data_IF_457187392814
#
_entry.id   IF_457187392814
#
_cell.length_a   1.000
_cell.length_b   1.000
_cell.length_c   1.000
_cell.angle_alpha   90.00
_cell.angle_beta   90.00
_cell.angle_gamma   90.00
#
_symmetry.space_group_name_H-M   'P 1'
#
loop_
_entity.id
_entity.type
_entity.pdbx_description
1 polymer ?
#
# COMPACT_ATOMS: atom_id res chain seq x y z
N UNK A 1 -13.29 -33.32 26.48
CA UNK A 1 -13.96 -33.09 25.64
C UNK A 1 -14.05 -31.56 25.07
N UNK A 2 -12.99 -30.78 24.81
CA UNK A 2 -13.42 -29.24 25.21
C UNK A 2 -13.72 -28.75 23.18
N UNK A 3 -15.06 -28.40 23.44
CA UNK A 3 -15.40 -28.07 21.85
C UNK A 3 -14.51 -26.95 21.22
N UNK A 4 -13.80 -27.12 20.48
CA UNK A 4 -13.63 -26.27 19.18
C UNK A 4 -14.77 -25.50 18.55
N UNK A 5 -15.08 -24.28 19.33
CA UNK A 5 -15.45 -23.17 18.79
C UNK A 5 -15.06 -22.64 17.55
N UNK A 6 -15.58 -22.93 16.52
CA UNK A 6 -15.60 -22.66 15.01
C UNK A 6 -15.00 -20.88 14.93
N UNK A 7 -13.67 -21.00 15.35
CA UNK A 7 -12.63 -19.43 14.91
C UNK A 7 -13.68 -18.55 13.45
N UNK A 8 -13.95 -19.23 12.42
CA UNK A 8 -14.69 -18.26 11.64
C UNK A 8 -15.88 -17.89 11.72
N UNK A 9 -16.79 -18.42 12.81
CA UNK A 9 -18.24 -18.00 13.13
C UNK A 9 -17.89 -16.72 13.97
N UNK A 10 -16.88 -17.08 14.96
CA UNK A 10 -16.61 -15.53 15.91
C UNK A 10 -15.99 -14.73 15.29
N UNK A 11 -15.23 -15.31 13.88
CA UNK A 11 -14.57 -14.28 13.36
C UNK A 11 -15.61 -13.14 12.50
N UNK A 12 -16.68 -13.98 11.58
CA UNK A 12 -17.86 -13.77 11.35
C UNK A 12 -18.80 -12.47 11.36
N UNK A 13 -19.08 -13.01 12.65
CA UNK A 13 -19.93 -12.44 13.92
C UNK A 13 -19.22 -10.93 14.52
N UNK A 14 -17.68 -10.61 14.78
CA UNK A 14 -17.02 -9.82 14.82
C UNK A 14 -16.56 -9.20 13.36
N UNK A 15 -16.66 -9.28 12.49
CA UNK A 15 -16.92 -8.55 11.28
C UNK A 15 -18.10 -8.00 11.17
N UNK A 16 -19.65 -8.85 11.06
CA UNK A 16 -20.18 -8.10 11.30
C UNK A 16 -21.03 -6.89 12.05
N UNK A 17 -20.47 -6.74 13.23
CA UNK A 17 -20.29 -5.92 14.26
C UNK A 17 -19.29 -4.83 13.72
N UNK A 18 -18.22 -5.19 13.31
CA UNK A 18 -17.78 -4.09 12.98
C UNK A 18 -18.47 -3.32 11.57
N UNK A 19 -18.89 -3.97 10.79
CA UNK A 19 -19.74 -3.16 9.50
C UNK A 19 -21.05 -2.97 10.15
N UNK A 20 -21.64 -2.36 10.82
CA UNK A 20 -22.52 -1.95 11.46
C UNK A 20 -22.15 -0.66 11.68
N UNK A 21 -21.54 0.14 12.05
CA UNK A 21 -20.62 1.13 12.96
C UNK A 21 -20.82 1.99 11.48
N UNK A 22 -21.41 3.13 11.66
CA UNK A 22 -21.82 4.09 10.41
C UNK A 22 -20.56 4.45 9.92
N UNK A 23 -20.17 3.81 8.63
CA UNK A 23 -18.26 4.15 8.20
C UNK A 23 -18.20 5.34 7.62
N UNK A 24 -17.84 6.21 8.28
CA UNK A 24 -17.02 7.78 7.46
C UNK A 24 -16.83 7.37 6.12
N UNK A 25 -16.37 5.95 5.67
CA UNK A 25 -15.00 6.05 4.96
C UNK A 25 -14.35 6.73 4.52
N UNK A 26 -13.51 5.92 4.00
CA UNK A 26 -11.58 6.70 3.60
C UNK A 26 -11.86 7.98 2.96
N UNK A 27 -12.50 9.06 3.46
CA UNK A 27 -12.67 10.28 3.07
C UNK A 27 -11.46 11.08 3.08
N UNK A 28 -11.02 11.62 1.98
CA UNK A 28 -9.72 12.35 2.17
C UNK A 28 -10.03 13.92 1.42
N UNK A 29 -9.64 14.61 1.78
CA UNK A 29 -9.32 16.33 0.84
C UNK A 29 -7.85 16.05 0.25
N UNK A 30 -7.97 15.20 -0.38
CA UNK A 30 -6.84 15.41 -1.63
C UNK A 30 -5.86 16.84 -1.95
N UNK A 31 -7.19 17.76 -2.10
CA UNK A 31 -6.26 18.77 -2.57
C UNK A 31 -5.83 19.70 -1.37
N UNK A 32 -6.38 19.48 -0.07
CA UNK A 32 -5.89 20.14 1.20
C UNK A 32 -4.90 19.61 1.55
N UNK A 33 -4.54 18.26 0.96
CA UNK A 33 -3.29 17.47 1.27
C UNK A 33 -2.05 17.57 0.58
N UNK A 34 -2.77 17.96 -0.62
CA UNK A 34 -1.36 18.02 -1.49
C UNK A 34 -1.41 19.02 -2.34
N UNK A 35 -1.78 19.91 -2.66
CA UNK A 35 -1.60 21.20 -3.60
C UNK A 35 -0.31 22.22 -3.21
N UNK A 36 -0.43 22.42 -1.74
CA UNK A 36 0.87 23.06 -1.56
C UNK A 36 2.57 22.29 -1.79
N UNK A 37 2.17 21.01 -1.85
CA UNK A 37 3.55 20.28 -2.36
C UNK A 37 3.86 19.74 -3.66
N UNK A 38 2.90 19.76 -5.19
CA UNK A 38 2.25 19.47 -5.74
C UNK A 38 3.69 19.76 -6.66
N UNK A 39 4.25 21.15 -6.63
CA UNK A 39 5.35 21.16 -7.44
C UNK A 39 6.56 20.25 -6.95
N UNK A 40 6.76 20.26 -5.57
CA UNK A 40 7.65 19.02 -4.75
C UNK A 40 7.50 18.06 -5.34
N UNK A 41 6.34 17.35 -5.80
CA UNK A 41 6.05 16.10 -6.42
C UNK A 41 6.30 15.89 -7.67
N UNK A 42 5.92 17.07 -8.60
CA UNK A 42 6.68 16.92 -10.05
C UNK A 42 8.59 17.13 -9.73
N UNK A 43 9.15 17.59 -9.24
CA UNK A 43 10.45 17.88 -9.26
C UNK A 43 11.36 16.30 -8.69
N UNK A 44 10.30 16.23 -7.31
CA UNK A 44 11.21 14.90 -7.09
C UNK A 44 10.80 13.74 -7.22
N UNK A 45 9.32 13.89 -7.55
CA UNK A 45 8.43 11.97 -8.03
C UNK A 45 8.35 11.35 -7.00
N UNK A 46 8.48 11.87 -5.66
CA UNK A 46 7.87 11.24 -4.06
C UNK A 46 7.62 12.69 -3.03
N UNK A 47 5.99 12.17 -2.72
CA UNK A 47 5.57 12.31 -1.61
C UNK A 47 5.37 12.00 -0.41
N UNK A 48 5.25 12.25 0.58
CA UNK A 48 4.99 11.49 1.70
C UNK A 48 3.79 12.80 2.49
N UNK A 49 2.91 11.61 2.90
CA UNK A 49 1.63 12.57 3.58
C UNK A 49 1.39 11.24 5.09
N UNK A 50 1.77 12.13 6.10
CA UNK A 50 0.92 11.74 7.66
C UNK A 50 -0.10 11.48 7.73
N UNK A 51 -0.84 10.93 8.40
CA UNK A 51 -1.76 11.29 9.19
C UNK A 51 -3.50 11.51 8.30
N UNK A 52 -2.95 9.99 7.03
CA UNK A 52 -4.28 9.94 6.03
C UNK A 52 -5.28 10.27 6.05
N UNK A 53 -5.85 9.06 7.04
CA UNK A 53 -7.28 8.49 7.54
C UNK A 53 -7.87 8.86 8.65
N UNK A 54 -8.53 8.72 8.88
CA UNK A 54 -8.96 8.60 10.30
C UNK A 54 -8.66 7.42 11.41
N UNK A 55 -8.15 7.59 11.89
CA UNK A 55 -7.73 6.61 13.19
C UNK A 55 -8.45 5.01 12.81
N UNK A 56 -9.91 5.01 13.40
CA UNK A 56 -10.57 4.28 13.11
C UNK A 56 -10.74 3.15 11.92
N UNK A 57 -10.55 4.15 10.78
CA UNK A 57 -10.41 3.19 9.51
C UNK A 57 -8.76 3.05 9.18
N UNK A 58 -7.88 3.67 9.98
CA UNK A 58 -6.66 2.62 9.96
C UNK A 58 -6.49 1.02 10.67
N UNK A 59 -7.45 1.43 11.90
CA UNK A 59 -7.44 0.39 13.12
C UNK A 59 -8.21 -0.92 12.06
N UNK A 60 -9.65 -0.63 11.18
CA UNK A 60 -10.18 -1.45 10.47
C UNK A 60 -8.89 -2.05 9.59
N UNK A 61 -8.85 -1.95 8.67
CA UNK A 61 -7.23 -1.73 7.73
C UNK A 61 -6.49 -3.15 8.36
N UNK A 62 -5.77 -2.69 9.32
CA UNK A 62 -5.03 -2.71 10.34
C UNK A 62 -5.36 -4.72 10.72
N UNK A 63 -7.04 -4.72 11.07
CA UNK A 63 -7.79 -5.85 11.45
C UNK A 63 -8.20 -6.78 10.38
N UNK A 64 -8.45 -6.58 9.07
CA UNK A 64 -8.57 -6.94 7.95
C UNK A 64 -7.25 -7.19 7.56
N UNK A 65 -5.93 -6.66 7.45
CA UNK A 65 -4.82 -7.06 7.20
C UNK A 65 -4.59 -8.24 8.54
N UNK A 66 -5.18 -8.43 9.47
CA UNK A 66 -4.41 -8.98 10.65
C UNK A 66 -5.28 -10.64 10.34
N UNK A 67 -6.38 -10.84 9.61
CA UNK A 67 -7.38 -11.81 9.56
C UNK A 67 -7.07 -12.87 7.81
N UNK A 68 -6.60 -11.60 7.13
CA UNK A 68 -6.55 -12.49 5.60
C UNK A 68 -5.78 -13.32 5.52
N UNK A 69 -5.73 -14.24 4.72
CA UNK A 69 -4.56 -15.15 4.20
C UNK A 69 -3.79 -14.42 2.95
N UNK A 70 -2.37 -14.63 3.76
CA UNK A 70 -1.76 -14.22 2.64
C UNK A 70 -0.62 -15.12 1.95
N UNK A 71 -0.39 -14.96 0.80
CA UNK A 71 0.43 -15.80 -0.08
C UNK A 71 1.61 -15.26 -0.80
N UNK A 72 2.78 -16.21 -0.72
CA UNK A 72 3.81 -15.77 -1.24
C UNK A 72 3.71 -14.88 -2.49
N UNK A 73 4.56 -13.49 -2.76
CA UNK A 73 4.21 -12.99 -4.08
C UNK A 73 5.87 -13.82 -4.36
N UNK A 74 5.18 -13.61 -5.96
CA UNK A 74 6.52 -14.33 -7.08
C UNK A 74 6.72 -13.09 -8.17
N UNK A 75 7.65 -13.32 -8.64
CA UNK A 75 8.44 -12.18 -9.73
C UNK A 75 7.82 -12.21 -10.68
N UNK A 76 7.61 -11.30 -11.94
CA UNK A 76 7.01 -11.33 -12.89
C UNK A 76 7.04 -12.16 -13.88
N UNK A 77 8.08 -13.53 -13.82
CA UNK A 77 8.12 -15.24 -14.42
C UNK A 77 7.45 -16.14 -13.67
N UNK A 78 7.01 -15.91 -12.49
CA UNK A 78 5.89 -16.61 -11.61
C UNK A 78 6.87 -17.40 -10.79
N UNK A 79 8.23 -16.98 -11.04
CA UNK A 79 9.31 -17.79 -9.77
C UNK A 79 9.40 -16.91 -8.61
N UNK A 80 9.16 -17.78 -7.50
CA UNK A 80 9.61 -17.31 -6.49
C UNK A 80 10.97 -17.39 -5.79
N UNK A 81 11.63 -15.71 -5.29
CA UNK A 81 13.13 -15.68 -5.31
C UNK A 81 12.64 -14.60 -3.97
N UNK A 82 12.64 -15.61 -2.82
CA UNK A 82 12.76 -15.23 -1.25
C UNK A 82 13.99 -14.08 -1.33
N UNK A 83 15.32 -14.14 -1.85
CA UNK A 83 16.42 -13.47 -1.87
C UNK A 83 16.11 -11.93 -2.10
N UNK A 84 15.45 -11.89 -3.68
CA UNK A 84 15.34 -10.98 -4.11
C UNK A 84 13.93 -9.95 -3.36
N UNK A 85 12.81 -11.01 -3.50
CA UNK A 85 11.14 -10.44 -3.16
C UNK A 85 10.89 -11.22 -1.66
N UNK A 86 10.68 -10.95 -0.60
CA UNK A 86 10.96 -11.32 0.84
C UNK A 86 8.92 -11.58 1.31
N UNK A 87 8.11 -10.49 0.35
CA UNK A 87 7.00 -10.31 1.13
C UNK A 87 5.66 -11.07 0.46
N UNK A 88 5.00 -12.00 1.97
CA UNK A 88 3.94 -12.35 1.47
C UNK A 88 2.92 -11.69 0.99
N UNK A 89 1.90 -11.72 -0.27
CA UNK A 89 1.02 -10.53 -0.88
C UNK A 89 -0.84 -11.29 -0.78
N UNK A 90 -1.58 -10.25 -0.08
CA UNK A 90 -3.36 -10.66 -0.69
C UNK A 90 -3.77 -9.71 -1.57
N UNK A 91 -4.30 -9.85 -2.51
CA UNK A 91 -4.72 -9.08 -3.73
C UNK A 91 -6.03 -8.87 -2.88
N UNK A 92 -6.62 -7.04 -3.09
CA UNK A 92 -7.48 -6.28 -2.65
C UNK A 92 -8.32 -6.95 -3.53
N UNK A 93 -9.01 -7.67 -3.27
CA UNK A 93 -10.93 -8.00 -4.12
C UNK A 93 -12.03 -7.76 -3.08
N UNK A 94 -13.60 -8.39 -3.64
CA UNK A 94 -14.26 -8.71 -2.68
C UNK A 94 -14.55 -9.30 -1.35
N UNK A 95 -13.62 -9.83 -0.96
CA UNK A 95 -12.77 -10.75 0.36
C UNK A 95 -12.51 -9.84 1.03
N UNK A 96 -12.10 -8.89 0.48
CA UNK A 96 -11.18 -7.13 1.32
C UNK A 96 -12.41 -6.12 1.74
N UNK A 97 -13.43 -6.35 2.35
CA UNK A 97 -14.25 -4.98 1.93
C UNK A 97 -13.71 -3.99 2.77
N UNK A 98 -12.84 -3.79 3.66
CA UNK A 98 -12.60 -2.45 4.18
C UNK A 98 -11.10 -2.32 3.14
N UNK A 99 -10.06 -2.81 2.18
CA UNK A 99 -9.06 -2.93 1.28
C UNK A 99 -10.30 -2.13 0.44
N UNK A 100 -11.58 -2.67 -0.58
CA UNK A 100 -12.14 -2.16 -1.11
C UNK A 100 -12.60 -0.68 -0.60
N UNK A 101 -12.63 -0.16 0.26
CA UNK A 101 -12.76 0.73 0.90
C UNK A 101 -11.80 2.41 0.68
N UNK A 102 -10.57 1.63 1.30
CA UNK A 102 -9.32 2.04 0.95
C UNK A 102 -8.91 2.32 -0.26
N UNK A 103 -9.35 1.17 -1.42
CA UNK A 103 -8.93 1.47 -3.08
C UNK A 103 -9.67 2.74 -3.68
N UNK A 104 -11.06 2.50 -3.00
CA UNK A 104 -12.09 3.55 -3.18
C UNK A 104 -11.91 5.14 -3.15
N UNK A 105 -10.93 5.34 -2.31
CA UNK A 105 -10.07 6.26 -1.85
C UNK A 105 -8.86 6.98 -2.81
N UNK A 106 -8.40 5.18 -2.89
CA UNK A 106 -7.21 5.84 -3.94
C UNK A 106 -7.61 6.13 -5.42
N UNK A 107 -9.13 5.47 -5.66
CA UNK A 107 -9.54 6.10 -6.99
C UNK A 107 -9.73 7.55 -6.98
N UNK A 108 -10.21 7.84 -5.85
CA UNK A 108 -10.49 9.53 -5.97
C UNK A 108 -8.92 10.29 -5.48
N UNK A 109 -7.88 9.48 -5.30
CA UNK A 109 -6.41 10.67 -5.36
C UNK A 109 -6.36 10.51 -6.90
N UNK A 110 -6.49 9.15 -7.09
CA UNK A 110 -6.05 8.95 -8.92
C UNK A 110 -6.92 10.23 -9.95
N UNK A 111 -8.13 10.34 -8.92
CA UNK A 111 -8.99 11.42 -9.89
C UNK A 111 -8.38 12.98 -9.81
N UNK A 112 -7.96 13.61 -8.58
CA UNK A 112 -6.90 14.19 -8.18
C UNK A 112 -5.67 14.79 -9.47
N UNK A 113 -5.22 13.53 -9.52
CA UNK A 113 -3.45 13.48 -10.55
C UNK A 113 -4.10 13.67 -11.98
N UNK A 114 -5.17 12.87 -12.20
CA UNK A 114 -5.74 13.37 -13.61
C UNK A 114 -5.98 14.76 -13.76
N UNK A 115 -6.82 15.48 -13.12
CA UNK A 115 -7.18 16.87 -12.76
C UNK A 115 -5.75 17.45 -12.48
N UNK A 116 -5.35 17.71 -11.72
CA UNK A 116 -3.58 18.35 -11.43
C UNK A 116 -2.44 17.96 -12.68
N UNK A 117 -2.59 16.95 -13.33
CA UNK A 117 -1.34 16.67 -13.64
C UNK A 117 -1.66 16.07 -15.26
N UNK A 118 -3.12 15.69 -15.61
CA UNK A 118 -3.33 15.27 -16.72
C UNK A 118 -2.96 13.28 -16.80
N UNK A 119 -2.97 13.12 -15.97
CA UNK A 119 -2.05 11.64 -15.53
C UNK A 119 -2.24 10.36 -16.35
N UNK A 120 -3.80 10.57 -16.79
CA UNK A 120 -4.72 9.62 -17.61
C UNK A 120 -4.95 8.06 -17.17
N UNK A 121 -4.72 8.32 -15.83
CA UNK A 121 -4.96 7.16 -14.37
C UNK A 121 -6.55 6.79 -14.92
N UNK A 122 -6.52 5.17 -15.04
CA UNK A 122 -7.75 4.84 -15.50
C UNK A 122 -8.42 4.03 -14.07
N UNK A 123 -7.87 3.42 -13.35
CA UNK A 123 -7.87 2.58 -12.31
C UNK A 123 -6.64 1.96 -11.63
N UNK A 124 -6.98 1.77 -10.38
CA UNK A 124 -6.05 1.19 -9.35
C UNK A 124 -6.15 0.17 -9.07
N UNK A 125 -4.86 -0.58 -9.05
CA UNK A 125 -4.98 -2.33 -8.10
C UNK A 125 -4.21 -2.04 -6.95
N UNK A 126 -4.85 -2.85 -5.65
CA UNK A 126 -3.73 -2.77 -4.43
C UNK A 126 -3.67 -4.17 -3.94
N UNK A 127 -2.73 -4.67 -3.12
CA UNK A 127 -2.57 -5.71 -2.55
C UNK A 127 -2.50 -5.22 -0.94
N UNK A 128 -2.19 -6.16 -0.33
CA UNK A 128 -1.49 -5.98 1.57
C UNK A 128 -0.34 -7.04 0.73
N UNK A 129 0.79 -6.23 1.86
CA UNK A 129 1.99 -7.30 1.90
C UNK A 129 2.31 -7.35 3.14
N UNK A 130 2.29 -8.52 3.68
CA UNK A 130 3.25 -9.04 4.88
C UNK A 130 4.84 -9.25 4.80
N UNK A 131 5.84 -8.51 5.31
CA UNK A 131 7.28 -8.84 5.09
C UNK A 131 7.55 -9.20 6.62
N UNK A 132 7.91 -10.95 6.77
CA UNK A 132 8.39 -11.53 8.18
C UNK A 132 9.80 -11.00 8.41
N UNK A 133 10.13 -10.74 9.64
CA UNK A 133 11.46 -10.60 9.85
C UNK A 133 12.87 -11.62 9.41
N UNK A 134 13.41 -10.10 8.46
CA UNK A 134 15.00 -11.03 8.21
C UNK A 134 14.95 -10.88 6.57
N UNK A 135 13.48 -10.15 5.99
CA UNK A 135 13.38 -10.18 4.83
C UNK A 135 13.01 -8.58 4.22
N UNK A 136 13.08 -8.39 2.73
CA UNK A 136 12.97 -6.91 2.08
C UNK A 136 12.64 -7.36 0.78
N UNK A 137 12.60 -6.12 -0.14
CA UNK A 137 12.75 -5.76 -1.56
C UNK A 137 13.83 -5.63 -2.25
N UNK A 138 14.54 -6.15 -3.24
CA UNK A 138 15.69 -5.81 -4.06
C UNK A 138 15.17 -4.75 -4.28
N UNK A 139 16.29 -3.62 -5.01
CA UNK A 139 16.33 -2.57 -6.21
C UNK A 139 15.59 -2.99 -7.20
N UNK A 140 14.50 -2.65 -7.77
CA UNK A 140 13.44 -2.35 -8.83
C UNK A 140 12.81 -1.38 -9.11
N UNK A 141 11.81 -1.45 -10.19
CA UNK A 141 10.98 -0.64 -10.70
C UNK A 141 9.52 -1.00 -10.73
N UNK A 142 8.64 -0.57 -10.39
CA UNK A 142 7.49 -0.89 -10.71
C UNK A 142 6.73 -1.13 -12.65
N UNK A 143 7.23 -0.49 -12.55
CA UNK A 143 6.80 -0.57 -14.67
C UNK A 143 7.96 -1.14 -15.34
N UNK A 144 8.39 -2.82 -15.15
CA UNK A 144 9.42 -3.66 -16.12
C UNK A 144 9.67 -3.15 -17.47
N UNK A 145 10.79 -3.63 -18.10
CA UNK A 145 10.89 -3.32 -19.34
C UNK A 145 10.14 -3.39 -20.26
N UNK A 146 9.93 -2.03 -21.01
CA UNK A 146 9.34 -2.00 -22.12
C UNK A 146 7.11 -2.22 -21.65
N UNK A 147 7.16 -1.50 -20.64
CA UNK A 147 6.14 -1.52 -20.13
C UNK A 147 6.09 0.04 -19.58
N UNK A 148 4.93 0.81 -19.49
CA UNK A 148 4.65 2.06 -18.88
C UNK A 148 3.34 2.39 -18.41
N UNK A 149 2.04 1.34 -18.12
CA UNK A 149 1.03 0.97 -17.28
C UNK A 149 1.14 1.56 -16.01
N UNK A 150 1.80 1.47 -15.37
CA UNK A 150 1.72 2.14 -13.71
C UNK A 150 2.47 3.55 -14.03
N UNK A 151 1.39 4.58 -13.62
CA UNK A 151 1.64 6.03 -14.14
C UNK A 151 2.31 6.42 -12.17
N UNK A 152 1.68 6.30 -11.02
CA UNK A 152 2.02 6.47 -9.65
C UNK A 152 1.84 5.28 -9.11
N UNK A 153 2.85 4.86 -8.38
CA UNK A 153 2.96 4.13 -6.60
C UNK A 153 2.56 4.80 -5.98
N UNK A 154 1.65 3.69 -4.93
CA UNK A 154 1.86 4.78 -3.56
C UNK A 154 1.79 2.99 -2.57
N UNK A 155 2.36 3.80 -1.51
CA UNK A 155 2.76 2.69 -0.51
C UNK A 155 2.18 3.14 1.12
N UNK A 156 0.98 2.60 1.19
CA UNK A 156 0.41 3.01 2.51
C UNK A 156 0.77 2.14 3.83
N UNK A 157 1.00 2.21 4.99
CA UNK A 157 1.92 1.44 6.42
C UNK A 157 0.75 1.72 7.46
N UNK A 158 0.77 0.29 8.09
CA UNK A 158 -0.10 -0.41 9.09
C UNK A 158 0.94 -0.43 9.97
N UNK A 159 1.86 0.09 10.53
CA UNK A 159 2.81 0.02 11.44
C UNK A 159 2.44 0.49 12.71
N UNK A 160 2.32 0.23 13.85
CA UNK A 160 1.84 1.08 15.44
C UNK A 160 3.57 1.09 15.50
N UNK A 161 4.23 1.87 16.77
CA UNK A 161 5.21 1.90 17.33
C UNK A 161 6.16 1.57 16.49
N UNK A 162 6.68 2.24 15.17
CA UNK A 162 7.35 1.63 14.46
C UNK A 162 8.91 2.24 14.51
N UNK A 163 10.02 2.22 14.98
CA UNK A 163 11.63 2.44 15.13
C UNK A 163 12.16 2.05 14.32
N UNK A 164 13.69 3.59 14.13
CA UNK A 164 14.62 3.07 13.39
C UNK A 164 14.95 2.19 13.62
N UNK A 165 15.56 1.19 14.43
CA UNK A 165 15.84 -0.32 14.80
C UNK A 165 15.35 -1.14 14.26
N UNK A 166 13.80 -1.23 13.61
CA UNK A 166 12.99 -2.19 12.80
C UNK A 166 13.56 -2.49 11.50
N UNK A 167 13.88 -1.28 10.96
CA UNK A 167 14.26 -1.22 9.62
C UNK A 167 13.33 -1.41 8.83
N UNK A 168 12.81 -1.93 7.49
CA UNK A 168 12.05 -2.10 6.62
C UNK A 168 11.50 -1.32 6.35
N UNK A 169 11.91 0.25 6.26
CA UNK A 169 12.04 1.69 5.14
C UNK A 169 12.16 0.84 3.95
N UNK A 170 11.52 2.02 3.20
CA UNK A 170 11.30 2.11 1.62
C UNK A 170 11.97 3.05 1.27
N UNK A 171 12.97 2.70 0.35
CA UNK A 171 13.88 3.80 -0.11
C UNK A 171 13.84 4.21 -1.56
N UNK A 172 13.84 5.03 -2.22
CA UNK A 172 13.60 5.57 -3.49
C UNK A 172 14.21 6.48 -3.89
N UNK A 173 14.77 6.51 -5.10
CA UNK A 173 15.91 7.42 -5.99
C UNK A 173 15.08 8.25 -6.54
N UNK A 174 15.32 9.77 -5.96
CA UNK A 174 14.15 10.60 -6.72
C UNK A 174 14.89 11.35 -7.99
N UNK A 175 13.59 12.08 -8.24
CA UNK A 175 14.48 12.24 -10.16
C UNK A 175 15.37 13.39 -10.30
N UNK A 176 15.87 13.83 -8.94
CA UNK A 176 16.84 14.58 -8.33
C UNK A 176 18.44 13.53 -8.32
N UNK A 177 18.12 12.41 -8.30
CA UNK A 177 19.11 11.33 -7.92
C UNK A 177 19.40 10.67 -6.52
N UNK A 178 18.79 11.87 -5.24
CA UNK A 178 18.58 11.69 -4.23
C UNK A 178 18.30 10.39 -3.86
N UNK A 179 18.74 9.87 -2.77
CA UNK A 179 18.11 8.77 -1.94
C UNK A 179 17.38 9.16 -0.55
N UNK A 180 15.98 8.97 -0.97
CA UNK A 180 15.19 9.20 -0.23
C UNK A 180 14.87 7.81 1.11
N UNK A 181 15.08 7.98 2.37
CA UNK A 181 15.16 6.66 3.46
C UNK A 181 13.91 7.15 4.15
N UNK A 182 12.50 6.19 4.17
CA UNK A 182 11.56 6.66 4.37
C UNK A 182 11.12 5.56 5.10
N UNK A 183 10.74 5.84 6.59
CA UNK A 183 9.85 4.79 7.32
C UNK A 183 8.47 4.49 7.23
N UNK A 184 8.27 2.58 7.69
CA UNK A 184 6.83 2.31 7.30
C UNK A 184 5.70 2.33 8.34
N UNK A 185 5.74 3.86 8.81
CA UNK A 185 4.68 4.31 10.06
C UNK A 185 3.58 4.17 9.75
N UNK A 186 2.66 3.74 10.71
CA UNK A 186 0.82 3.82 10.66
C UNK A 186 0.41 4.61 10.21
N UNK A 187 -0.43 5.05 9.06
CA UNK A 187 -0.79 5.89 8.55
C UNK A 187 -0.15 6.81 8.20
N UNK A 188 0.85 6.05 7.58
CA UNK A 188 1.81 7.08 6.20
C UNK A 188 1.56 6.43 4.98
N UNK A 189 1.33 7.43 4.30
CA UNK A 189 1.30 6.83 2.37
C UNK A 189 2.42 7.90 2.02
N UNK A 190 3.41 6.95 1.00
CA UNK A 190 4.14 7.15 0.24
C UNK A 190 3.62 7.19 -0.91
N UNK A 191 3.54 8.02 -2.03
CA UNK A 191 3.49 8.29 -3.41
C UNK A 191 4.52 8.41 -4.15
N UNK A 192 4.89 8.47 -5.19
CA UNK A 192 5.92 8.20 -6.00
C UNK A 192 5.47 7.94 -7.58
N UNK A 193 6.34 8.31 -8.57
CA UNK A 193 6.34 7.79 -10.18
C UNK A 193 6.98 6.37 -10.01
N UNK A 194 5.96 6.25 -10.95
CA UNK A 194 6.35 3.91 -10.25
C UNK A 194 6.99 4.30 -11.27
N UNK A 195 8.39 4.80 -12.63
CA UNK A 195 9.20 4.37 -12.87
C UNK A 195 10.77 4.74 -11.79
N UNK A 196 10.32 5.21 -10.89
CA UNK A 196 11.42 5.70 -10.06
C UNK A 196 12.05 4.37 -9.38
N UNK A 197 13.21 4.10 -9.23
CA UNK A 197 13.84 3.28 -8.80
C UNK A 197 13.97 2.83 -7.28
N UNK A 198 13.20 1.93 -6.30
CA UNK A 198 13.11 1.62 -5.50
C UNK A 198 13.32 0.38 -4.88
N UNK A 199 13.81 0.14 -3.25
CA UNK A 199 13.48 -0.79 -2.55
C UNK A 199 12.97 -1.08 -0.91
N UNK A 200 12.82 -2.27 -0.28
CA UNK A 200 12.31 -2.51 0.84
C UNK A 200 13.36 -2.96 1.33
N UNK A 201 14.20 -1.75 2.80
CA UNK A 201 15.11 -2.65 3.40
C UNK A 201 14.69 -3.89 4.19
N UNK A 202 15.63 -4.73 4.47
CA UNK A 202 15.29 -5.56 5.24
C UNK A 202 14.63 -5.03 6.81
N UNK A 203 13.87 -5.82 7.00
CA UNK A 203 12.59 -5.92 8.27
C UNK A 203 13.43 -6.48 9.29
N UNK A 204 13.36 -6.03 10.43
CA UNK A 204 13.56 -7.05 11.87
C UNK A 204 12.52 -7.14 12.79
N UNK A 205 11.52 -6.86 12.30
CA UNK A 205 9.90 -7.34 12.81
C UNK A 205 8.94 -7.63 11.65
N UNK A 206 7.95 -8.23 12.15
CA UNK A 206 6.71 -8.36 10.62
C UNK A 206 6.21 -6.55 10.47
N UNK A 207 6.06 -6.42 9.37
CA UNK A 207 5.83 -4.71 8.44
C UNK A 207 4.89 -5.52 7.44
N UNK A 208 3.36 -4.45 7.83
CA UNK A 208 2.58 -4.62 7.22
C UNK A 208 2.20 -3.58 6.21
N UNK A 209 1.72 -3.74 5.18
CA UNK A 209 1.77 -1.89 4.20
C UNK A 209 0.82 -2.70 3.04
N UNK A 210 0.24 -1.61 2.42
CA UNK A 210 -0.92 -2.02 1.20
C UNK A 210 -0.22 -0.96 0.08
N UNK A 211 0.42 -1.71 -0.68
CA UNK A 211 0.74 -1.74 -1.95
C UNK A 211 -0.18 -1.50 -3.15
N UNK A 212 -0.15 0.06 -3.72
CA UNK A 212 -0.99 0.29 -4.84
C UNK A 212 -0.47 0.78 -6.26
N UNK A 213 -1.28 0.29 -7.09
CA UNK A 213 -0.70 1.20 -8.50
C UNK A 213 -1.97 1.82 -9.00
N UNK A 214 -1.51 2.81 -9.46
CA UNK A 214 -2.94 3.71 -10.61
C UNK A 214 -2.01 3.69 -11.79
N UNK A 215 -3.16 3.18 -12.63
CA UNK A 215 -2.72 2.58 -13.83
C UNK A 215 -3.67 3.12 -15.30
N UNK A 216 -2.73 4.27 -16.04
CA UNK A 216 -3.36 4.28 -17.38
C UNK A 216 -3.97 2.85 -18.36
N UNK A 217 -3.90 1.51 -18.12
CA UNK A 217 -4.54 0.81 -18.91
C UNK A 217 -5.47 0.15 -18.47
N UNK A 218 -6.83 -0.71 -19.21
CA UNK A 218 -7.62 -1.21 -18.80
C UNK A 218 -7.40 -3.03 -18.68
N UNK A 219 -6.47 -3.26 -18.53
CA UNK A 219 -5.92 -4.85 -18.25
C UNK A 219 -6.14 -5.08 -16.74
N UNK A 220 -7.17 -5.94 -16.41
CA UNK A 220 -7.64 -6.69 -15.30
C UNK A 220 -6.08 -7.81 -15.19
N UNK A 221 -5.37 -7.97 -14.45
CA UNK A 221 -4.42 -9.01 -14.17
C UNK A 221 -5.16 -10.75 -13.71
#
# INVERSE_FOLDING_TARGET
MAAAFDTAIIIKVMMVDALSMPKKGFRVDWSGLIDDRLDTFLEMGVLVLDDVFDHQDVLLLQKESGFIEYKAATLTQGERRQSIRGDDIRWIDEDCPIGMDYLDSIMSLAEYFNQALYAGIRRSEAHYACYPAGFGYQWHVDNPKGRDDRVISAVFYLNDDWQTTDGGEILVIDKTGKQQKLQPKANRLVIFDSNLKHQVNITHRYRFSIATWMRKDDRIL
#
